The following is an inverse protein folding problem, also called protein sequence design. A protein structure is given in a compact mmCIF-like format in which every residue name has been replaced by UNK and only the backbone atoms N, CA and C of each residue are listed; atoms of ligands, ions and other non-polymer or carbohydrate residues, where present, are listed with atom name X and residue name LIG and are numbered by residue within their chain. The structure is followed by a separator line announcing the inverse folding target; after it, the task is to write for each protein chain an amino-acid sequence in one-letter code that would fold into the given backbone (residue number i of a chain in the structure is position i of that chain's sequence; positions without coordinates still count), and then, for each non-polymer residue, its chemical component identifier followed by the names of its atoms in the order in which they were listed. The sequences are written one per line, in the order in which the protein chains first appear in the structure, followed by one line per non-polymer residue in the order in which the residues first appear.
data_IF_050690082369
#
_entry.id   IF_050690082369
#
_cell.length_a   1.000
_cell.length_b   1.000
_cell.length_c   1.000
_cell.angle_alpha   90.00
_cell.angle_beta   90.00
_cell.angle_gamma   90.00
#
_symmetry.space_group_name_H-M   'P 1'
#
loop_
_entity.id
_entity.type
_entity.pdbx_description
1 polymer ?
#
# COMPACT_ATOMS: atom_id res chain seq x y z
N UNK A 1 -3.23 12.64 7.49
CA UNK A 1 -2.47 12.37 8.14
C UNK A 1 -3.52 10.57 8.55
N UNK A 2 -4.43 10.85 8.39
CA UNK A 2 -5.12 8.91 7.81
C UNK A 2 -4.93 7.86 7.09
N UNK A 3 -4.29 7.89 6.06
CA UNK A 3 -3.11 7.21 5.49
C UNK A 3 -2.36 6.55 6.15
N UNK A 4 -1.45 7.20 7.23
CA UNK A 4 -0.76 7.16 7.90
C UNK A 4 -1.06 5.90 9.08
N UNK A 5 -2.38 5.81 9.20
CA UNK A 5 -3.08 4.24 9.74
C UNK A 5 -2.59 2.85 9.21
N UNK A 6 -2.26 2.78 8.14
CA UNK A 6 -1.66 1.75 7.46
C UNK A 6 -0.65 1.36 7.95
N UNK A 7 0.49 2.39 8.45
CA UNK A 7 1.82 1.87 9.13
C UNK A 7 2.03 1.89 10.55
N UNK A 8 0.22 1.81 11.08
CA UNK A 8 0.52 2.00 12.58
C UNK A 8 0.33 -0.28 12.88
N UNK A 9 1.00 -0.22 14.19
CA UNK A 9 0.11 -1.64 14.49
C UNK A 9 -1.11 -2.06 14.72
N UNK A 10 -1.90 -3.35 13.86
CA UNK A 10 -2.73 -3.66 13.67
C UNK A 10 -3.57 -3.32 15.36
N UNK A 11 -3.35 -3.68 16.48
CA UNK A 11 -3.38 -3.67 17.93
C UNK A 11 -3.64 -2.37 18.30
N UNK A 12 -2.88 -1.29 17.70
CA UNK A 12 -2.93 0.07 18.41
C UNK A 12 -3.58 0.66 17.69
N UNK A 13 -4.72 0.42 16.68
CA UNK A 13 -5.19 1.37 15.56
C UNK A 13 -6.26 2.14 16.00
N UNK A 14 -6.82 1.14 17.35
CA UNK A 14 -8.16 2.24 18.22
C UNK A 14 -7.14 3.24 18.51
N UNK A 15 -6.13 3.12 19.32
CA UNK A 15 -5.63 4.52 20.16
C UNK A 15 -4.86 5.44 19.16
N UNK A 16 -4.80 5.07 17.57
CA UNK A 16 -4.03 6.07 16.47
C UNK A 16 -5.08 6.57 16.18
N UNK A 17 -6.39 6.19 16.00
CA UNK A 17 -7.43 6.80 15.47
C UNK A 17 -7.87 7.36 16.77
N UNK A 18 -8.43 7.71 17.62
CA UNK A 18 -8.62 8.39 18.43
C UNK A 18 -7.44 9.63 18.88
N UNK A 19 -6.14 9.89 18.70
CA UNK A 19 -4.99 10.41 19.17
C UNK A 19 -5.12 11.31 17.74
N UNK A 20 -5.41 11.14 16.27
CA UNK A 20 -5.56 11.68 15.21
C UNK A 20 -6.99 12.46 15.03
N UNK A 21 -8.37 12.18 15.59
CA UNK A 21 -9.58 12.41 15.61
C UNK A 21 -8.91 13.85 16.63
N UNK A 22 -8.32 13.89 17.41
CA UNK A 22 -8.11 15.32 18.29
C UNK A 22 -7.29 16.52 17.56
N UNK A 23 -6.55 15.87 16.62
CA UNK A 23 -5.34 16.94 15.75
C UNK A 23 -6.03 17.04 13.96
N UNK A 24 -7.23 16.20 13.92
CA UNK A 24 -7.72 16.24 12.29
C UNK A 24 -8.71 17.58 12.40
N UNK A 25 -8.67 18.58 11.28
CA UNK A 25 -10.05 19.64 11.06
C UNK A 25 -11.47 18.70 11.20
N UNK A 26 -12.22 19.46 11.48
CA UNK A 26 -13.96 19.04 11.87
C UNK A 26 -14.34 18.52 10.40
N UNK A 27 -14.08 18.90 9.44
CA UNK A 27 -14.83 18.86 7.90
C UNK A 27 -13.71 17.44 7.70
N UNK A 28 -13.03 17.11 8.22
CA UNK A 28 -12.32 15.40 7.87
C UNK A 28 -12.77 14.50 8.57
N UNK A 29 -13.51 14.85 9.77
CA UNK A 29 -14.02 13.54 10.68
C UNK A 29 -15.42 12.79 9.76
N UNK A 30 -15.87 13.30 9.06
CA UNK A 30 -16.40 11.78 8.34
C UNK A 30 -15.94 11.32 7.40
N UNK A 31 -14.74 11.43 7.48
CA UNK A 31 -14.23 10.26 6.14
C UNK A 31 -13.38 9.67 7.36
N UNK A 32 -12.22 9.96 8.43
CA UNK A 32 -12.36 9.32 9.53
C UNK A 32 -13.49 8.39 9.95
N UNK A 33 -14.34 8.94 10.19
CA UNK A 33 -15.57 7.58 10.76
C UNK A 33 -15.96 6.77 9.57
N UNK A 34 -16.15 7.28 8.02
CA UNK A 34 -16.33 6.26 7.61
C UNK A 34 -15.10 5.26 7.34
N UNK A 35 -13.66 5.62 7.23
CA UNK A 35 -12.63 4.58 7.60
C UNK A 35 -12.32 3.50 8.72
N UNK A 36 -12.67 4.19 9.79
CA UNK A 36 -13.35 3.04 10.66
C UNK A 36 -14.10 1.87 10.74
N UNK A 37 -15.60 2.78 10.06
CA UNK A 37 -16.50 1.45 9.70
C UNK A 37 -16.23 0.24 8.89
N UNK A 38 -15.50 0.77 7.88
CA UNK A 38 -15.32 0.23 6.76
C UNK A 38 -13.91 -0.79 7.02
N UNK A 39 -13.21 -0.24 7.33
CA UNK A 39 -11.41 -0.57 7.41
C UNK A 39 -10.86 -1.13 8.73
N UNK A 40 -11.57 -0.57 9.90
CA UNK A 40 -10.80 -1.14 10.86
C UNK A 40 -12.06 -1.75 11.94
N UNK A 41 -13.42 -1.18 11.93
CA UNK A 41 -14.41 -2.22 12.75
C UNK A 41 -14.48 -1.30 13.80
N UNK A 42 -15.86 -0.94 14.26
CA UNK A 42 -16.25 -0.18 15.23
C UNK A 42 -16.81 -1.32 16.34
N UNK A 43 -16.12 -0.45 17.91
CA UNK A 43 -16.75 -1.50 19.25
C UNK A 43 -18.13 -0.85 19.71
N UNK A 44 -18.94 -1.53 19.05
CA UNK A 44 -20.56 -0.60 19.43
C UNK A 44 -20.82 -1.79 20.85
N UNK A 45 -21.21 -1.47 21.72
CA UNK A 45 -21.61 -2.49 23.28
C UNK A 45 -20.82 -3.19 23.71
N UNK A 46 -19.63 -3.07 23.66
CA UNK A 46 -18.55 -4.09 23.55
C UNK A 46 -18.65 -5.26 23.00
N UNK A 47 -19.22 -5.02 21.75
CA UNK A 47 -18.72 -6.16 20.48
C UNK A 47 -18.27 -5.32 19.24
N UNK A 48 -17.24 -6.11 18.73
CA UNK A 48 -16.69 -5.68 17.23
C UNK A 48 -17.53 -5.91 16.19
N UNK A 49 -17.90 -4.81 15.65
CA UNK A 49 -18.47 -5.36 14.33
C UNK A 49 -17.16 -5.41 13.24
N UNK A 50 -17.19 -6.58 12.39
CA UNK A 50 -15.89 -6.42 11.84
C UNK A 50 -15.95 -6.17 10.57
N UNK A 51 -14.59 -5.33 10.40
CA UNK A 51 -14.80 -4.29 9.21
C UNK A 51 -15.16 -5.29 7.83
N UNK A 52 -15.76 -4.37 6.89
CA UNK A 52 -15.80 -5.14 6.06
C UNK A 52 -14.57 -5.33 4.57
N UNK A 53 -13.41 -4.69 5.42
CA UNK A 53 -12.05 -4.76 4.91
C UNK A 53 -11.11 -4.59 5.95
N UNK A 54 -10.89 -6.20 6.87
CA UNK A 54 -10.09 -6.33 8.00
C UNK A 54 -8.87 -5.61 7.96
N UNK A 55 -8.21 -5.20 8.61
CA UNK A 55 -6.71 -4.49 8.85
C UNK A 55 -5.72 -5.26 8.39
N UNK A 56 -5.71 -6.78 8.17
CA UNK A 56 -4.68 -7.61 7.52
C UNK A 56 -4.37 -7.44 6.09
N UNK A 57 -5.86 -7.38 5.35
CA UNK A 57 -5.68 -6.95 3.97
C UNK A 57 -4.92 -5.55 3.32
N UNK A 58 -5.10 -4.52 4.51
CA UNK A 58 -4.31 -3.44 3.67
C UNK A 58 -3.06 -2.69 4.74
N UNK A 59 -3.16 -3.13 5.73
CA UNK A 59 -1.78 -2.61 6.56
C UNK A 59 -0.92 -3.37 6.56
N UNK A 60 0.33 -2.42 6.19
CA UNK A 60 1.94 -2.31 5.96
C UNK A 60 2.75 -2.77 6.77
N UNK A 61 2.31 -2.42 8.06
CA UNK A 61 3.60 -2.18 9.61
C UNK A 61 4.51 -3.31 9.30
N UNK A 62 4.04 -4.46 9.34
CA UNK A 62 5.07 -5.50 9.33
C UNK A 62 5.46 -5.90 8.00
N UNK A 63 4.77 -5.57 6.76
CA UNK A 63 5.37 -5.67 5.50
C UNK A 63 6.50 -4.58 5.32
N UNK A 64 6.58 -3.70 6.14
CA UNK A 64 7.73 -2.43 6.06
C UNK A 64 8.45 -3.22 6.76
N UNK A 65 8.37 -3.44 7.90
CA UNK A 65 9.92 -4.31 9.04
C UNK A 65 10.45 -5.57 8.17
N UNK A 66 9.37 -6.15 6.93
CA UNK A 66 10.21 -7.79 6.40
C UNK A 66 10.38 -6.73 5.18
N UNK A 67 10.97 -5.77 4.65
CA UNK A 67 11.44 -5.30 3.48
C UNK A 67 10.56 -6.08 2.21
N UNK A 68 8.99 -5.96 2.62
CA UNK A 68 8.36 -6.25 1.68
C UNK A 68 7.83 -4.82 0.49
N UNK A 69 6.89 -5.90 -0.52
CA UNK A 69 6.30 -4.68 -1.63
C UNK A 69 5.15 -3.94 -0.35
N UNK A 70 5.24 -2.35 -0.05
CA UNK A 70 4.31 -2.01 0.28
C UNK A 70 2.82 -2.18 -0.40
N UNK A 71 2.71 -2.08 -1.98
CA UNK A 71 1.51 -1.96 -2.71
C UNK A 71 1.75 -2.69 -3.69
N UNK A 72 0.31 -3.03 -4.14
CA UNK A 72 0.38 -4.30 -5.15
C UNK A 72 1.17 -3.60 -7.17
N UNK A 73 2.60 -3.01 -7.23
CA UNK A 73 2.91 -2.22 -8.23
C UNK A 73 3.34 -3.81 -8.93
N UNK A 74 3.77 -4.91 -8.86
CA UNK A 74 4.03 -5.98 -9.61
C UNK A 74 2.36 -6.17 -10.37
N UNK A 75 1.05 -6.16 -9.88
CA UNK A 75 -0.16 -6.76 -10.71
C UNK A 75 -0.34 -5.49 -11.55
N UNK A 76 -0.37 -4.21 -10.90
CA UNK A 76 -0.47 -3.32 -11.34
C UNK A 76 0.04 -3.15 -12.77
N UNK A 77 1.79 -2.70 -12.75
CA UNK A 77 2.65 -2.61 -14.20
C UNK A 77 2.29 -3.95 -14.81
N UNK A 78 1.86 -5.27 -14.47
CA UNK A 78 1.32 -5.94 -15.43
C UNK A 78 0.05 -5.80 -15.77
N UNK A 79 -0.36 -5.30 -15.34
CA UNK A 79 -1.96 -5.08 -15.99
C UNK A 79 -1.95 -3.80 -16.73
N UNK A 80 -1.10 -2.46 -16.49
CA UNK A 80 -1.00 -1.16 -17.31
C UNK A 80 -0.10 -1.80 -18.28
N UNK A 81 1.07 -3.04 -18.87
CA UNK A 81 1.25 -3.56 -19.18
C UNK A 81 0.31 -4.11 -20.75
N UNK A 82 -0.62 -5.02 -19.80
CA UNK A 82 -1.75 -5.89 -20.59
C UNK A 82 -2.74 -4.77 -21.50
N UNK A 83 -3.23 -3.92 -20.64
CA UNK A 83 -3.32 -2.56 -20.97
C UNK A 83 -3.08 -2.28 -22.61
N UNK A 84 -1.88 -1.87 -22.01
CA UNK A 84 -1.07 -1.07 -23.34
C UNK A 84 -0.55 -1.60 -24.59
N UNK A 85 -0.47 -3.31 -24.19
CA UNK A 85 -0.22 -4.05 -25.00
C UNK A 85 -1.88 -4.54 -26.07
N UNK A 86 -2.69 -4.32 -25.24
CA UNK A 86 -4.30 -4.60 -26.39
C UNK A 86 -4.75 -3.26 -26.58
N UNK A 87 -4.47 -2.40 -26.33
CA UNK A 87 -4.79 -1.19 -27.13
C UNK A 87 -6.35 -0.99 -27.51
N UNK A 88 -6.99 -1.49 -27.28
CA UNK A 88 -8.52 -1.26 -27.08
C UNK A 88 -9.40 -1.73 -26.01
N UNK A 89 -10.50 -1.25 -26.08
CA UNK A 89 -11.02 -0.98 -24.67
C UNK A 89 -12.00 -2.29 -24.28
N UNK A 90 -12.59 -2.85 -25.31
CA UNK A 90 -13.08 -4.14 -25.68
C UNK A 90 -12.65 -5.22 -26.63
N UNK A 91 -11.25 -6.02 -26.30
CA UNK A 91 -10.97 -6.63 -27.51
C UNK A 91 -11.78 -7.98 -27.65
N UNK A 92 -11.79 -8.30 -28.80
CA UNK A 92 -12.20 -10.04 -29.10
C UNK A 92 -11.77 -10.99 -28.44
N UNK A 93 -11.82 -12.30 -27.83
CA UNK A 93 -11.46 -13.19 -26.81
C UNK A 93 -10.54 -13.77 -27.98
N UNK A 94 -10.40 -13.33 -29.24
CA UNK A 94 -8.76 -14.00 -29.93
C UNK A 94 -8.23 -12.90 -29.77
N UNK A 95 -8.25 -11.81 -29.97
CA UNK A 95 -7.12 -10.41 -30.11
C UNK A 95 -6.67 -10.17 -28.43
N UNK A 96 -7.90 -10.83 -27.34
CA UNK A 96 -6.84 -10.84 -25.74
C UNK A 96 -6.18 -12.34 -25.93
N UNK A 97 -6.34 -13.12 -26.27
CA UNK A 97 -5.69 -14.72 -26.29
C UNK A 97 -4.37 -14.06 -27.18
N UNK A 98 -4.25 -13.56 -27.84
CA UNK A 98 -3.03 -12.98 -29.02
C UNK A 98 -2.40 -12.15 -27.98
N UNK A 99 -2.85 -10.74 -27.63
CA UNK A 99 -2.09 -10.36 -27.19
C UNK A 99 -1.31 -10.79 -25.46
N UNK A 100 -2.04 -11.32 -24.88
CA UNK A 100 -1.36 -12.51 -23.44
C UNK A 100 -0.30 -13.31 -23.81
N UNK A 101 -0.30 -13.95 -25.60
CA UNK A 101 1.11 -14.45 -25.66
C UNK A 101 2.06 -13.66 -26.06
N UNK A 102 1.87 -12.19 -26.58
CA UNK A 102 2.74 -11.30 -26.54
C UNK A 102 3.34 -10.84 -25.36
N UNK A 103 2.71 -10.35 -24.60
CA UNK A 103 3.07 -10.52 -23.12
C UNK A 103 3.62 -11.23 -22.37
N UNK A 104 3.85 -12.62 -22.55
CA UNK A 104 4.20 -13.32 -22.17
C UNK A 104 5.59 -13.54 -22.66
N UNK A 105 5.54 -13.98 -23.83
CA UNK A 105 6.83 -13.77 -24.71
C UNK A 105 8.09 -12.47 -24.10
N UNK A 106 7.05 -11.28 -24.22
CA UNK A 106 8.21 -10.13 -23.50
C UNK A 106 8.79 -10.34 -22.02
N UNK A 107 7.47 -11.49 -21.39
CA UNK A 107 7.86 -11.62 -19.70
C UNK A 107 9.47 -13.19 -19.89
N UNK A 108 8.60 -14.18 -20.93
CA UNK A 108 10.27 -14.92 -20.57
C UNK A 108 11.69 -14.60 -21.51
N UNK A 109 11.33 -13.34 -22.32
CA UNK A 109 12.98 -12.99 -22.44
C UNK A 109 13.52 -12.27 -21.34
N UNK A 110 12.79 -11.53 -20.29
CA UNK A 110 12.93 -10.55 -19.47
C UNK A 110 13.53 -12.09 -18.59
N UNK A 111 12.84 -12.99 -18.22
CA UNK A 111 13.17 -13.63 -17.17
C UNK A 111 14.61 -14.61 -17.69
N UNK A 112 14.78 -15.10 -18.79
CA UNK A 112 15.72 -15.37 -19.49
C UNK A 112 16.87 -14.57 -19.46
N UNK A 113 17.03 -13.20 -19.42
CA UNK A 113 17.89 -12.16 -18.93
C UNK A 113 18.63 -12.23 -17.48
N UNK A 114 18.06 -12.22 -16.60
CA UNK A 114 18.06 -12.81 -15.22
C UNK A 114 18.70 -14.30 -15.13
N UNK A 115 18.10 -14.95 -15.80
CA UNK A 115 18.92 -16.65 -15.70
C UNK A 115 20.13 -16.24 -16.36
N UNK A 116 20.50 -15.55 -17.39
CA UNK A 116 21.70 -15.10 -17.66
C UNK A 116 22.24 -14.00 -16.87
N UNK A 117 22.33 -13.88 -15.88
CA UNK A 117 22.89 -13.25 -14.94
C UNK A 117 22.37 -11.52 -14.72
N UNK A 118 22.06 -11.02 -15.61
CA UNK A 118 21.44 -9.38 -15.72
C UNK A 118 20.77 -9.29 -14.96
N UNK A 119 21.03 -7.56 -13.70
CA UNK A 119 20.20 -7.47 -12.97
C UNK A 119 19.19 -6.57 -13.35
N UNK A 120 17.67 -6.78 -12.74
CA UNK A 120 16.72 -6.26 -13.16
C UNK A 120 17.25 -4.47 -12.78
N UNK A 121 16.12 -3.79 -13.41
CA UNK A 121 16.15 -1.96 -13.87
C UNK A 121 15.99 -1.69 -12.41
N UNK A 122 17.16 -1.07 -11.82
CA UNK A 122 17.00 -0.55 -10.56
C UNK A 122 16.33 0.46 -9.96
N UNK A 123 15.38 0.09 -9.27
CA UNK A 123 14.10 1.45 -8.52
C UNK A 123 15.33 2.38 -8.41
N UNK A 124 14.11 3.96 -8.78
CA UNK A 124 14.58 5.36 -8.58
C UNK A 124 14.96 5.83 -7.39
N UNK A 125 16.48 6.59 -7.35
CA UNK A 125 16.76 6.28 -5.73
C UNK A 125 15.89 7.44 -5.12
N UNK A 126 15.13 8.42 -5.67
CA UNK A 126 14.09 8.91 -5.07
C UNK A 126 13.06 7.76 -4.01
N UNK A 127 12.67 6.73 -4.24
CA UNK A 127 11.81 6.51 -3.66
C UNK A 127 12.53 4.58 -2.83
N UNK A 128 13.85 4.50 -2.86
CA UNK A 128 14.86 3.69 -2.11
C UNK A 128 15.12 4.71 -1.26
N UNK A 129 14.83 6.29 -0.73
CA UNK A 129 15.63 6.74 0.00
C UNK A 129 14.12 7.07 0.81
N UNK A 130 13.04 7.60 0.36
CA UNK A 130 11.60 7.19 0.83
C UNK A 130 11.45 5.98 2.10
N UNK A 131 11.83 4.84 1.38
CA UNK A 131 11.26 3.78 2.01
C UNK A 131 12.61 3.92 3.11
N UNK A 132 13.44 4.15 2.84
CA UNK A 132 14.66 3.69 4.02
C UNK A 132 13.83 5.09 5.39
N UNK A 133 13.48 5.82 4.79
CA UNK A 133 12.71 6.90 6.29
C UNK A 133 11.62 6.02 6.95
N UNK A 134 11.05 5.53 5.47
CA UNK A 134 9.76 4.73 6.56
C UNK A 134 9.94 3.56 7.49
N UNK A 135 10.94 2.50 6.44
CA UNK A 135 11.41 1.66 7.36
C UNK A 135 11.66 2.51 9.25
N UNK A 136 12.51 2.94 9.04
CA UNK A 136 13.51 3.62 10.16
C UNK A 136 12.23 4.46 11.63
N UNK A 137 11.39 5.09 10.89
CA UNK A 137 10.02 5.30 11.55
C UNK A 137 9.49 4.38 11.62
N UNK A 138 8.97 2.88 11.18
CA UNK A 138 8.30 2.24 11.47
C UNK A 138 8.84 1.39 12.57
N UNK A 139 10.30 0.83 12.48
CA UNK A 139 11.15 0.41 13.36
C UNK A 139 11.48 0.99 14.58
N UNK A 140 11.26 2.20 14.29
CA UNK A 140 11.07 3.25 15.96
C UNK A 140 10.18 3.21 16.87
N UNK A 141 9.00 2.59 16.37
CA UNK A 141 7.34 2.53 16.22
C UNK A 141 7.33 3.25 18.17
N UNK A 142 7.90 1.85 18.75
CA UNK A 142 7.58 1.35 20.14
C UNK A 142 8.38 2.86 20.94
N UNK A 143 9.01 3.54 20.50
CA UNK A 143 9.67 5.20 21.25
C UNK A 143 9.37 5.94 20.81
N UNK A 144 7.87 5.77 20.16
CA UNK A 144 7.51 7.12 19.34
C UNK A 144 6.71 7.36 19.81
N UNK A 145 5.71 8.84 20.19
CA UNK A 145 4.59 9.37 20.25
C UNK A 145 3.80 9.28 18.73
N UNK A 146 2.72 8.35 19.57
CA UNK A 146 1.93 8.33 18.42
C UNK A 146 1.67 9.47 17.25
N UNK A 147 1.05 10.47 17.46
CA UNK A 147 1.03 11.32 16.90
C UNK A 147 2.28 11.96 15.90
N UNK A 148 3.59 11.78 16.31
CA UNK A 148 4.45 12.18 15.95
C UNK A 148 5.03 11.00 14.79
N UNK A 149 4.59 9.89 15.40
CA UNK A 149 4.54 8.90 13.78
C UNK A 149 3.67 9.08 12.91
N UNK A 150 2.59 8.95 13.39
CA UNK A 150 1.40 9.68 11.99
C UNK A 150 1.97 10.59 10.77
N UNK A 151 2.44 11.92 11.66
CA UNK A 151 3.11 13.06 11.39
C UNK A 151 4.30 12.18 10.16
N UNK A 152 4.97 11.81 10.64
CA UNK A 152 6.15 11.11 10.31
C UNK A 152 6.14 10.64 8.61
N UNK A 153 5.34 9.71 8.96
CA UNK A 153 4.63 8.99 7.94
C UNK A 153 4.08 9.69 6.80
N UNK A 154 3.19 10.58 7.33
CA UNK A 154 2.27 11.58 6.20
C UNK A 154 3.72 12.37 5.83
N UNK A 155 4.50 12.83 5.92
CA UNK A 155 5.41 13.75 5.14
C UNK A 155 6.02 12.77 4.13
N UNK A 156 6.43 11.43 4.07
CA UNK A 156 7.06 10.53 3.55
C UNK A 156 5.92 9.99 2.72
N UNK A 157 4.67 9.98 3.07
CA UNK A 157 3.99 9.57 1.94
C UNK A 157 3.25 11.19 0.75
N UNK A 158 2.83 12.18 1.37
CA UNK A 158 2.72 13.22 0.61
C UNK A 158 3.71 13.66 -0.58
N UNK A 159 4.89 12.94 -0.81
CA UNK A 159 5.96 12.90 -1.52
C UNK A 159 5.96 11.72 -2.91
N UNK A 160 4.33 11.17 -2.86
CA UNK A 160 4.30 10.49 -3.90
C UNK A 160 3.36 11.06 -5.20
#
# INVERSE_FOLDING_TARGET
MVLALAFVKINDLDTAIEALTEHIPPEVLPLLDWFEEFYVGRTIRNRRRPARFPPVLWNVHERVLNKEDRTNNHAEAANRRLNLQMGVQHPTLWTFITNLRKVQSGRDTFYQHLEAGNSPPKKKKKFIDVDKRIFKIVEDYNNRNMLSFLRGIAQNISCY
#
